data_IF_579543566803
#
_entry.id   IF_579543566803
#
_cell.length_a   1.000
_cell.length_b   1.000
_cell.length_c   1.000
_cell.angle_alpha   90.00
_cell.angle_beta   90.00
_cell.angle_gamma   90.00
#
_symmetry.space_group_name_H-M   'P 1'
#
loop_
_entity.id
_entity.type
_entity.pdbx_description
1 polymer ?
#
# COMPACT_ATOMS: atom_id res chain seq x y z
N UNK A 1 -18.19 12.91 -25.86
CA UNK A 1 -17.68 11.48 -26.14
C UNK A 1 -16.43 11.21 -25.31
N UNK A 2 -15.44 12.30 -25.43
CA UNK A 2 -14.00 11.95 -24.71
C UNK A 2 -13.51 12.18 -23.59
N UNK A 3 -14.60 12.76 -22.90
CA UNK A 3 -14.49 12.73 -21.24
C UNK A 3 -14.62 12.15 -20.37
N UNK A 4 -15.38 10.73 -20.89
CA UNK A 4 -15.90 10.07 -20.13
C UNK A 4 -14.92 8.51 -20.22
N UNK A 5 -14.19 8.22 -21.55
CA UNK A 5 -13.14 7.66 -21.62
C UNK A 5 -12.31 7.35 -20.00
N UNK A 6 -11.57 8.28 -20.28
CA UNK A 6 -10.29 9.28 -19.64
C UNK A 6 -10.53 8.78 -17.65
N UNK A 7 -12.30 8.71 -17.31
CA UNK A 7 -13.05 8.39 -15.96
C UNK A 7 -12.69 6.93 -15.45
N UNK A 8 -12.99 6.08 -16.98
CA UNK A 8 -12.92 4.84 -16.53
C UNK A 8 -11.60 4.15 -16.13
N UNK A 9 -10.47 3.95 -16.97
CA UNK A 9 -9.35 3.90 -17.28
C UNK A 9 -8.85 4.55 -15.55
N UNK A 10 -8.98 5.32 -15.29
CA UNK A 10 -8.28 5.95 -13.87
C UNK A 10 -8.56 4.91 -13.15
N UNK A 11 -10.24 4.99 -12.83
CA UNK A 11 -10.80 4.63 -11.87
C UNK A 11 -10.09 2.89 -11.87
N UNK A 12 -9.88 1.86 -12.87
CA UNK A 12 -9.22 1.01 -13.04
C UNK A 12 -8.02 0.76 -12.32
N UNK A 13 -7.25 2.16 -12.70
CA UNK A 13 -6.06 2.33 -12.34
C UNK A 13 -5.90 2.53 -10.54
N UNK A 14 -6.71 3.04 -10.08
CA UNK A 14 -6.68 2.92 -8.38
C UNK A 14 -7.34 1.91 -8.08
N UNK A 15 -7.97 0.66 -8.69
CA UNK A 15 -8.26 -0.66 -7.78
C UNK A 15 -7.21 -1.36 -7.97
N UNK A 16 -6.30 -1.10 -9.29
CA UNK A 16 -5.00 -2.08 -9.41
C UNK A 16 -3.73 -1.56 -8.53
N UNK A 17 -3.75 -0.54 -8.11
CA UNK A 17 -2.94 0.08 -7.20
C UNK A 17 -3.26 -0.35 -5.84
N UNK A 18 -4.54 -0.11 -5.49
CA UNK A 18 -4.67 -0.32 -4.38
C UNK A 18 -4.92 -1.94 -4.04
N UNK A 19 -5.16 -2.67 -4.84
CA UNK A 19 -4.85 -4.49 -4.80
C UNK A 19 -3.58 -4.58 -4.41
N UNK A 20 -2.57 -4.11 -5.53
CA UNK A 20 -0.96 -4.12 -5.19
C UNK A 20 -0.33 -3.24 -3.80
N UNK A 21 -0.95 -2.26 -3.32
CA UNK A 21 -0.96 -2.09 -1.83
C UNK A 21 -0.92 -2.77 -0.73
N UNK A 22 -2.37 -3.52 -0.69
CA UNK A 22 -2.70 -4.36 0.17
C UNK A 22 -1.43 -5.65 0.19
N UNK A 23 -0.98 -6.77 -0.88
CA UNK A 23 -0.61 -6.96 -1.21
C UNK A 23 1.02 -7.04 -0.63
N UNK A 24 1.35 -5.51 -0.98
CA UNK A 24 2.23 -5.06 -0.31
C UNK A 24 2.55 -5.29 1.47
N UNK A 25 1.60 -4.38 1.93
CA UNK A 25 1.15 -4.79 3.10
C UNK A 25 0.73 -5.45 3.76
N UNK A 26 0.39 -6.72 3.29
CA UNK A 26 -0.09 -8.20 3.89
C UNK A 26 1.43 -8.56 3.73
N UNK A 27 2.60 -8.39 2.89
CA UNK A 27 3.80 -9.23 2.80
C UNK A 27 4.57 -8.22 3.55
N UNK A 28 4.52 -7.08 4.31
CA UNK A 28 5.32 -6.38 5.14
C UNK A 28 5.06 -6.85 6.65
N UNK A 29 3.46 -6.87 6.72
CA UNK A 29 3.07 -6.95 8.30
C UNK A 29 3.59 -8.63 8.00
N UNK A 30 3.04 -9.55 7.79
CA UNK A 30 4.14 -11.02 7.99
C UNK A 30 5.67 -11.30 8.00
N UNK A 31 6.64 -10.46 7.40
CA UNK A 31 7.95 -9.67 7.17
C UNK A 31 8.23 -9.64 9.05
N UNK A 32 7.25 -8.09 9.25
CA UNK A 32 7.61 -7.42 10.68
C UNK A 32 6.93 -8.53 11.89
N UNK A 33 6.45 -9.62 11.85
CA UNK A 33 6.00 -10.47 12.40
C UNK A 33 7.16 -11.48 12.81
N UNK A 34 7.63 -12.05 11.64
CA UNK A 34 8.97 -12.53 11.86
C UNK A 34 9.75 -12.04 12.28
N UNK A 35 10.35 -10.91 12.17
CA UNK A 35 11.36 -9.95 13.07
C UNK A 35 11.26 -9.73 14.23
N UNK A 36 10.04 -9.85 14.66
CA UNK A 36 9.11 -10.02 16.02
C UNK A 36 9.59 -11.39 16.80
N UNK A 37 9.24 -12.25 16.50
CA UNK A 37 9.17 -13.52 16.52
C UNK A 37 10.80 -13.48 17.26
N UNK A 38 12.07 -13.00 15.80
CA UNK A 38 13.32 -13.58 15.89
C UNK A 38 14.19 -12.72 16.76
N UNK A 39 13.28 -11.55 17.26
CA UNK A 39 14.00 -10.04 17.76
C UNK A 39 14.89 -9.32 17.03
N UNK A 40 14.70 -9.67 15.78
CA UNK A 40 15.86 -8.51 14.82
C UNK A 40 14.89 -6.86 15.18
N UNK A 41 15.81 -5.99 15.69
CA UNK A 41 15.56 -4.85 15.71
C UNK A 41 15.50 -4.01 14.49
N UNK A 42 16.41 -4.62 13.97
CA UNK A 42 16.91 -3.71 12.33
C UNK A 42 16.08 -4.19 11.13
N UNK A 43 15.33 -5.08 11.54
CA UNK A 43 14.45 -5.47 10.05
C UNK A 43 13.06 -4.93 10.65
N UNK A 44 13.00 -5.31 12.21
CA UNK A 44 11.81 -4.32 12.82
C UNK A 44 11.75 -2.74 12.38
N UNK A 45 12.63 -2.31 12.26
CA UNK A 45 12.73 -0.46 12.20
C UNK A 45 12.59 -0.64 10.61
N UNK A 46 13.15 -1.06 9.43
CA UNK A 46 13.22 -1.48 8.32
C UNK A 46 11.94 -1.64 7.34
N UNK A 47 10.80 -2.51 8.61
CA UNK A 47 9.49 -3.31 8.05
C UNK A 47 8.57 -2.00 8.46
N UNK A 48 8.78 -1.55 9.36
CA UNK A 48 8.05 -0.51 9.99
C UNK A 48 8.10 0.84 8.76
N UNK A 49 9.65 1.31 8.58
CA UNK A 49 9.35 2.45 7.46
C UNK A 49 8.75 2.04 6.65
N UNK A 50 8.40 1.05 5.81
CA UNK A 50 8.04 0.95 4.61
C UNK A 50 6.39 0.85 4.98
N UNK A 51 6.18 0.30 6.10
CA UNK A 51 4.51 -0.07 6.34
C UNK A 51 3.97 1.62 6.28
N UNK A 52 5.03 2.33 7.02
CA UNK A 52 4.12 3.81 7.22
C UNK A 52 4.26 4.66 5.16
N UNK A 53 5.33 4.05 4.70
CA UNK A 53 4.70 4.60 3.49
C UNK A 53 3.66 4.30 2.50
N UNK A 54 3.35 2.87 2.78
CA UNK A 54 2.40 2.49 2.18
C UNK A 54 0.82 2.63 2.53
N UNK A 55 1.16 3.14 4.15
CA UNK A 55 0.13 3.71 5.03
C UNK A 55 -0.06 5.10 4.31
N UNK A 56 0.92 5.73 4.08
CA UNK A 56 0.88 7.43 3.64
C UNK A 56 0.33 7.43 1.85
N UNK A 57 0.37 6.09 1.10
CA UNK A 57 0.09 6.17 -0.09
C UNK A 57 -1.57 5.65 -0.09
N UNK A 58 -1.56 4.83 0.64
CA UNK A 58 -3.15 4.64 1.34
C UNK A 58 -4.43 5.63 1.53
N UNK A 59 -3.17 6.57 2.34
CA UNK A 59 -4.33 8.18 2.59
C UNK A 59 -4.06 8.81 1.22
N UNK A 60 -3.29 8.98 0.40
CA UNK A 60 -3.53 9.40 -0.59
C UNK A 60 -4.72 9.05 -1.94
N UNK A 61 -4.25 7.80 -1.79
CA UNK A 61 -5.34 7.33 -2.65
C UNK A 61 -6.88 7.51 -2.57
N UNK A 62 -7.10 7.22 -0.56
CA UNK A 62 -8.25 7.16 0.07
C UNK A 62 -9.03 8.93 -0.66
N UNK A 63 -7.96 10.01 -0.33
CA UNK A 63 -7.98 11.22 -0.88
C UNK A 63 -8.28 11.66 -2.15
N UNK A 64 -8.02 10.90 -2.76
CA UNK A 64 -8.19 10.76 -4.59
C UNK A 64 -9.74 10.29 -4.73
N UNK A 65 -10.19 9.54 -4.17
CA UNK A 65 -11.52 8.83 -3.87
C UNK A 65 -12.76 9.70 -3.81
N UNK A 66 -12.53 10.68 -2.57
CA UNK A 66 -13.95 11.50 -2.36
C UNK A 66 -14.04 12.94 -3.18
#
# INVERSE_FOLDING_TARGET
MKQVIQHSTRKDYFQQRLAVLRLELDYELAVLFEAMENKDSDLKSKTKKKLLRIRDELMRLKALQQ
#
